data_IF_862277128302
#
_entry.id   IF_862277128302
#
_cell.length_a   1.000
_cell.length_b   1.000
_cell.length_c   1.000
_cell.angle_alpha   90.00
_cell.angle_beta   90.00
_cell.angle_gamma   90.00
#
_symmetry.space_group_name_H-M   'P 1'
#
loop_
_entity.id
_entity.type
_entity.pdbx_description
1 polymer ?
#
# COMPACT_ATOMS: atom_id res chain seq x y z
N UNK A 1 14.05 13.12 9.11
CA UNK A 1 14.11 12.93 7.85
C UNK A 1 12.96 11.29 7.21
N UNK A 2 12.09 12.44 7.13
CA UNK A 2 10.78 11.40 7.18
C UNK A 2 9.86 12.02 6.39
N UNK A 3 9.37 13.38 6.47
CA UNK A 3 8.27 14.07 5.87
C UNK A 3 8.82 14.31 4.45
N UNK A 4 10.14 14.14 3.97
CA UNK A 4 10.35 14.85 2.57
C UNK A 4 9.89 13.99 1.43
N UNK A 5 10.52 12.52 2.14
CA UNK A 5 9.64 11.35 0.96
C UNK A 5 8.51 11.02 1.54
N UNK A 6 7.67 10.83 2.25
CA UNK A 6 6.49 10.83 2.00
C UNK A 6 5.97 12.04 1.10
N UNK A 7 6.25 13.30 1.47
CA UNK A 7 5.58 14.46 0.59
C UNK A 7 5.86 13.79 -1.73
N UNK A 8 7.46 13.34 -1.21
CA UNK A 8 8.22 13.23 -2.74
C UNK A 8 7.38 12.10 -2.93
N UNK A 9 6.64 11.11 -2.03
CA UNK A 9 6.22 9.98 -2.92
C UNK A 9 4.84 10.01 -3.27
N UNK A 10 4.09 10.19 -2.58
CA UNK A 10 2.99 10.63 -2.82
C UNK A 10 2.75 11.43 -4.14
N UNK A 11 3.31 12.68 -4.36
CA UNK A 11 3.80 13.09 -5.30
C UNK A 11 3.69 12.25 -6.63
N UNK A 12 4.50 11.46 -6.33
CA UNK A 12 4.62 10.45 -7.79
C UNK A 12 3.47 9.04 -7.88
N UNK A 13 3.03 8.95 -6.85
CA UNK A 13 1.98 8.27 -7.42
C UNK A 13 0.79 8.74 -7.41
N UNK A 14 0.53 10.21 -7.26
CA UNK A 14 -0.49 11.03 -8.22
C UNK A 14 -0.28 11.37 -9.24
N UNK A 15 0.93 11.63 -9.59
CA UNK A 15 1.62 12.15 -11.04
C UNK A 15 0.79 10.91 -12.09
N UNK A 16 1.98 9.47 -11.64
CA UNK A 16 1.41 8.34 -12.26
C UNK A 16 -0.05 7.87 -12.05
N UNK A 17 -0.41 8.11 -11.31
CA UNK A 17 -2.39 7.89 -11.39
C UNK A 17 -3.31 9.25 -12.18
N UNK A 18 -2.95 10.37 -12.39
CA UNK A 18 -3.16 11.41 -13.32
C UNK A 18 -2.87 10.71 -14.83
N UNK A 19 -1.18 10.32 -14.75
CA UNK A 19 -1.06 10.10 -16.19
C UNK A 19 -1.62 8.76 -16.88
N UNK A 20 -2.20 7.51 -15.96
CA UNK A 20 -3.33 6.50 -16.08
C UNK A 20 -4.77 6.85 -16.61
N UNK A 21 -4.93 7.45 -15.72
CA UNK A 21 -6.32 8.47 -16.04
C UNK A 21 -6.39 9.52 -17.36
N UNK A 22 -5.37 9.89 -17.56
CA UNK A 22 -5.59 10.83 -18.45
C UNK A 22 -5.62 9.76 -20.06
N UNK A 23 -4.87 8.59 -20.15
CA UNK A 23 -4.23 7.52 -20.76
C UNK A 23 -5.51 6.61 -21.29
N UNK A 24 -6.13 6.39 -20.32
CA UNK A 24 -7.90 5.83 -20.07
C UNK A 24 -9.00 7.02 -21.04
N UNK A 25 -8.42 7.59 -20.45
CA UNK A 25 -9.68 8.86 -21.41
C UNK A 25 -9.44 8.95 -22.40
N UNK A 26 -8.23 9.33 -23.07
CA UNK A 26 -7.87 9.34 -24.44
C UNK A 26 -7.75 7.63 -24.91
N UNK A 27 -8.52 7.01 -24.84
CA UNK A 27 -8.74 5.84 -25.47
C UNK A 27 -10.72 6.16 -25.86
N UNK A 28 -11.39 7.12 -25.15
CA UNK A 28 -12.51 7.34 -25.44
C UNK A 28 -12.84 7.54 -26.97
N UNK A 29 -14.02 7.18 -27.76
CA UNK A 29 -14.45 8.43 -28.76
C UNK A 29 -14.56 9.60 -28.67
N UNK A 30 -14.28 10.72 -29.51
CA UNK A 30 -13.86 11.79 -29.21
C UNK A 30 -15.37 11.97 -29.46
N UNK A 31 -16.43 11.82 -30.06
CA UNK A 31 -18.16 12.11 -29.87
C UNK A 31 -18.51 11.23 -29.36
N UNK A 32 -17.97 11.00 -27.98
CA UNK A 32 -18.58 9.99 -27.30
C UNK A 32 -19.91 11.08 -26.71
N UNK A 33 -20.83 10.33 -26.13
CA UNK A 33 -22.28 11.11 -25.43
C UNK A 33 -21.35 10.89 -24.07
N UNK A 34 -21.70 12.30 -23.31
CA UNK A 34 -21.86 12.40 -21.98
C UNK A 34 -21.81 11.54 -21.50
N UNK A 35 -22.88 10.73 -21.32
CA UNK A 35 -23.79 10.03 -20.02
C UNK A 35 -22.94 8.70 -20.09
N UNK A 36 -22.54 8.30 -21.66
CA UNK A 36 -21.52 6.72 -22.35
C UNK A 36 -20.28 7.44 -21.32
N UNK A 37 -19.83 8.34 -21.83
CA UNK A 37 -18.34 8.76 -20.83
C UNK A 37 -18.50 8.65 -19.34
N UNK A 38 -19.20 9.07 -18.83
CA UNK A 38 -19.73 9.02 -17.08
C UNK A 38 -19.83 7.80 -16.93
N UNK A 39 -20.78 6.90 -17.71
CA UNK A 39 -20.94 5.70 -17.45
C UNK A 39 -19.85 4.90 -17.02
N UNK A 40 -18.49 5.12 -18.50
CA UNK A 40 -17.26 4.39 -18.68
C UNK A 40 -16.10 4.67 -17.29
N UNK A 41 -16.57 6.22 -17.26
CA UNK A 41 -15.72 6.63 -16.06
C UNK A 41 -16.04 5.97 -14.50
N UNK A 42 -17.23 5.43 -14.35
CA UNK A 42 -17.81 4.95 -13.00
C UNK A 42 -17.79 3.75 -12.98
N UNK A 43 -17.71 3.29 -14.26
CA UNK A 43 -17.07 1.46 -14.36
C UNK A 43 -15.80 0.98 -14.43
N UNK A 44 -14.81 2.09 -14.14
CA UNK A 44 -13.34 2.00 -14.27
C UNK A 44 -13.16 2.10 -13.08
N UNK A 45 -13.56 3.28 -12.11
CA UNK A 45 -14.13 3.70 -10.59
C UNK A 45 -13.86 2.09 -10.16
N UNK A 46 -15.22 1.43 -10.23
CA UNK A 46 -15.51 0.53 -9.45
C UNK A 46 -14.09 -0.46 -9.86
N UNK A 47 -13.61 -0.59 -11.04
CA UNK A 47 -12.61 -1.54 -10.84
C UNK A 47 -11.16 -1.42 -10.36
N UNK A 48 -10.82 -0.24 -10.37
CA UNK A 48 -9.67 0.70 -9.59
C UNK A 48 -10.10 -0.06 -8.03
N UNK A 49 -11.37 0.41 -7.76
CA UNK A 49 -12.07 0.32 -6.04
C UNK A 49 -11.86 -1.03 -5.67
N UNK A 50 -12.19 -1.94 -6.46
CA UNK A 50 -12.29 -3.76 -6.09
C UNK A 50 -10.61 -4.23 -6.15
N UNK A 51 -9.75 -3.25 -6.87
CA UNK A 51 -8.23 -4.02 -6.68
C UNK A 51 -7.72 -3.18 -5.36
N UNK A 52 -7.95 -1.85 -5.29
CA UNK A 52 -7.48 -0.80 -4.26
C UNK A 52 -7.99 -1.85 -3.12
N UNK A 53 -9.40 -2.15 -2.73
CA UNK A 53 -9.98 -2.82 -1.60
C UNK A 53 -9.37 -4.23 -1.34
N UNK A 54 -8.45 -5.12 -2.15
CA UNK A 54 -7.96 -6.24 -2.18
C UNK A 54 -6.68 -5.99 -1.51
N UNK A 55 -6.11 -4.87 -2.20
CA UNK A 55 -4.90 -4.07 -2.13
C UNK A 55 -4.68 -4.50 -0.27
N UNK A 56 -5.89 -3.37 0.47
CA UNK A 56 -6.15 -3.18 2.00
C UNK A 56 -6.22 -5.01 2.75
N UNK A 57 -6.87 -5.83 2.25
CA UNK A 57 -7.27 -6.67 2.71
C UNK A 57 -6.13 -7.48 3.10
N UNK A 58 -5.07 -7.96 2.24
CA UNK A 58 -3.64 -8.09 2.73
C UNK A 58 -2.82 -7.53 3.49
N UNK A 59 -3.26 -6.55 4.32
CA UNK A 59 -2.44 -5.86 5.11
C UNK A 59 -3.23 -6.10 6.53
N UNK A 60 -3.69 -7.25 6.34
CA UNK A 60 -4.77 -7.55 7.62
C UNK A 60 -3.90 -8.18 8.47
N UNK A 61 -2.94 -8.12 9.53
CA UNK A 61 -2.10 -9.34 9.99
C UNK A 61 -2.24 -10.65 10.04
N UNK A 62 -3.67 -11.02 10.53
CA UNK A 62 -3.77 -12.15 10.93
C UNK A 62 -4.18 -13.43 9.60
N UNK A 63 -4.41 -12.58 8.33
CA UNK A 63 -4.48 -12.81 6.88
C UNK A 63 -2.97 -13.38 6.38
N UNK A 64 -1.89 -12.15 7.00
CA UNK A 64 -0.90 -12.11 6.11
C UNK A 64 0.17 -13.16 6.74
N UNK A 65 0.41 -13.44 8.09
CA UNK A 65 1.14 -14.72 8.42
C UNK A 65 1.08 -16.03 7.81
N UNK A 66 -0.08 -16.43 7.74
CA UNK A 66 -0.74 -17.92 7.29
C UNK A 66 -0.80 -17.57 5.86
N UNK A 67 -0.59 -16.35 5.28
CA UNK A 67 -0.68 -16.26 3.36
C UNK A 67 1.22 -16.46 2.77
N UNK A 68 1.88 -15.73 3.48
CA UNK A 68 3.24 -15.27 3.44
C UNK A 68 4.10 -15.85 3.90
N UNK A 69 4.38 -17.35 4.31
CA UNK A 69 5.20 -17.98 4.95
C UNK A 69 6.65 -18.22 3.51
N UNK A 70 7.75 -18.17 4.01
CA UNK A 70 8.55 -17.86 2.62
C UNK A 70 9.15 -16.88 1.78
N UNK A 71 8.03 -15.51 2.08
CA UNK A 71 7.98 -14.63 1.28
C UNK A 71 9.32 -12.62 1.93
N UNK A 72 10.03 -12.72 1.27
CA UNK A 72 10.48 -11.14 1.86
C UNK A 72 9.39 -9.96 2.19
N UNK A 73 9.30 -10.44 3.39
CA UNK A 73 7.94 -9.65 4.15
C UNK A 73 7.64 -8.02 3.87
N UNK A 74 9.18 -7.57 4.13
CA UNK A 74 9.30 -6.28 4.21
C UNK A 74 9.02 -5.57 2.38
N UNK A 75 9.96 -6.23 1.53
CA UNK A 75 9.52 -5.80 0.00
C UNK A 75 8.28 -6.06 -0.31
N UNK A 76 7.71 -7.02 -0.09
CA UNK A 76 6.10 -7.57 -0.35
C UNK A 76 4.95 -6.29 0.10
N UNK A 77 5.29 -6.28 1.46
CA UNK A 77 3.79 -5.62 2.37
C UNK A 77 4.70 -4.25 1.46
N UNK A 78 5.85 -3.64 1.00
CA UNK A 78 6.29 -2.40 0.62
C UNK A 78 5.75 -1.75 -0.94
N UNK A 79 5.65 -3.19 -1.30
CA UNK A 79 4.99 -2.87 -2.93
C UNK A 79 3.61 -2.82 -2.93
N UNK A 80 3.02 -3.93 -1.80
CA UNK A 80 1.42 -3.32 -1.33
C UNK A 80 1.10 -2.29 -1.01
N UNK A 81 1.69 -1.77 -0.35
CA UNK A 81 1.49 -0.09 0.63
C UNK A 81 1.10 0.51 -1.23
N UNK A 82 2.51 0.32 -1.98
CA UNK A 82 2.84 1.26 -2.61
C UNK A 82 1.65 1.60 -4.43
N UNK A 83 0.73 0.05 -4.18
CA UNK A 83 0.03 -0.13 -5.24
C UNK A 83 -1.05 0.15 -4.37
N UNK A 84 -1.31 0.17 -3.39
CA UNK A 84 -2.84 0.39 -2.58
C UNK A 84 -3.12 2.37 -2.57
N UNK A 85 -1.63 3.03 -2.32
CA UNK A 85 -1.38 4.48 -2.42
C UNK A 85 -1.84 4.90 -4.05
N UNK A 86 -1.41 4.06 -5.04
CA UNK A 86 -1.50 4.30 -6.52
C UNK A 86 -3.32 3.98 -6.55
N UNK A 87 -3.80 3.29 -6.19
CA UNK A 87 -5.36 2.78 -6.61
C UNK A 87 -5.81 4.00 -5.64
N UNK A 88 -5.61 4.58 -4.78
CA UNK A 88 -6.67 5.30 -3.92
C UNK A 88 -6.18 7.10 -4.95
N UNK A 89 -4.87 6.87 -5.26
CA UNK A 89 -4.87 8.65 -6.28
C UNK A 89 -5.70 8.78 -7.60
N UNK A 90 -5.82 7.02 -8.26
CA UNK A 90 -6.04 6.53 -9.41
C UNK A 90 -7.43 6.97 -8.93
N UNK A 91 -8.28 6.83 -7.95
CA UNK A 91 -9.98 6.98 -7.51
C UNK A 91 -9.92 8.79 -7.56
N UNK A 92 -9.12 9.45 -7.17
CA UNK A 92 -8.86 10.61 -6.97
C UNK A 92 -9.28 11.43 -8.43
N UNK A 93 -8.27 11.41 -8.95
CA UNK A 93 -7.68 11.40 -10.45
C UNK A 93 -9.27 11.44 -11.46
N UNK A 94 -9.50 9.81 -11.11
CA UNK A 94 -11.32 9.69 -12.00
C UNK A 94 -12.21 10.41 -11.45
N UNK A 95 -12.67 10.45 -9.71
CA UNK A 95 -13.60 11.27 -9.49
C UNK A 95 -13.02 12.85 -9.98
N UNK A 96 -12.55 13.20 -9.67
CA UNK A 96 -11.80 14.80 -10.39
C UNK A 96 -12.12 14.87 -11.93
N UNK A 97 -11.91 13.72 -12.38
CA UNK A 97 -12.59 13.87 -14.28
C UNK A 97 -14.13 13.82 -14.04
N UNK A 98 -14.79 12.84 -13.34
CA UNK A 98 -16.16 12.62 -13.43
C UNK A 98 -16.96 13.88 -12.82
N UNK A 99 -16.45 14.97 -11.59
CA UNK A 99 -16.92 16.03 -11.48
C UNK A 99 -16.96 16.97 -12.57
N UNK A 100 -16.17 17.00 -13.27
CA UNK A 100 -16.27 17.92 -14.53
C UNK A 100 -16.99 17.72 -15.10
N UNK A 101 -17.96 16.36 -15.57
CA UNK A 101 -18.78 16.41 -16.11
C UNK A 101 -20.03 16.91 -15.98
N UNK A 102 -20.59 17.75 -16.76
CA UNK A 102 -22.02 18.53 -16.64
C UNK A 102 -23.12 17.64 -15.82
N UNK A 103 -23.21 15.66 -16.07
CA UNK A 103 -23.94 14.99 -15.72
C UNK A 103 -24.07 14.68 -13.87
N UNK A 104 -22.33 15.41 -13.19
CA UNK A 104 -22.24 14.80 -12.31
C UNK A 104 -23.37 15.28 -11.38
N UNK A 105 -23.60 16.86 -11.43
CA UNK A 105 -25.21 17.50 -10.85
C UNK A 105 -26.60 16.91 -11.44
N UNK A 106 -26.69 16.29 -12.21
CA UNK A 106 -28.11 16.00 -12.65
C UNK A 106 -28.71 14.91 -12.03
N UNK A 107 -30.21 14.50 -11.42
CA UNK A 107 -30.72 13.88 -11.23
C UNK A 107 -30.24 12.41 -11.53
N UNK A 108 -30.24 11.24 -10.70
CA UNK A 108 -29.50 9.54 -11.14
C UNK A 108 -28.04 9.29 -11.27
N UNK A 109 -27.36 10.34 -12.07
CA UNK A 109 -26.10 10.34 -12.20
C UNK A 109 -25.40 11.22 -11.09
N UNK A 110 -26.04 11.53 -9.94
CA UNK A 110 -25.31 12.26 -9.21
C UNK A 110 -25.64 11.48 -7.73
N UNK A 111 -26.46 10.27 -7.98
CA UNK A 111 -26.33 9.43 -6.58
C UNK A 111 -25.11 8.68 -6.54
N UNK A 112 -24.78 8.13 -8.29
CA UNK A 112 -23.49 7.49 -8.72
C UNK A 112 -22.16 8.00 -7.89
N UNK A 113 -21.96 9.27 -8.58
CA UNK A 113 -21.01 10.26 -8.08
C UNK A 113 -20.78 10.09 -6.87
N UNK A 114 -22.23 10.62 -5.72
CA UNK A 114 -22.08 10.43 -4.26
C UNK A 114 -21.50 9.20 -4.01
N UNK A 115 -21.75 7.66 -4.93
CA UNK A 115 -21.49 6.23 -3.94
C UNK A 115 -19.92 6.69 -4.59
N UNK A 116 -19.70 6.52 -5.43
CA UNK A 116 -17.88 6.90 -5.95
C UNK A 116 -17.30 7.86 -4.78
N UNK A 117 -17.95 8.73 -4.70
CA UNK A 117 -17.41 9.97 -3.57
C UNK A 117 -17.10 9.16 -1.87
N UNK A 118 -18.20 8.18 -1.65
CA UNK A 118 -18.09 7.76 -0.33
C UNK A 118 -17.19 6.66 -0.32
N UNK A 119 -17.14 5.88 -1.26
CA UNK A 119 -15.99 4.86 -1.79
C UNK A 119 -14.65 5.54 -1.78
N UNK A 120 -14.63 6.01 -2.35
CA UNK A 120 -13.17 6.68 -2.32
C UNK A 120 -12.91 7.33 -0.62
N UNK A 121 -13.82 7.90 -0.34
CA UNK A 121 -13.20 8.39 0.99
C UNK A 121 -13.30 6.97 1.88
N UNK A 122 -14.12 6.06 2.00
CA UNK A 122 -13.38 4.73 2.76
C UNK A 122 -12.24 4.34 2.21
N UNK A 123 -12.05 3.98 0.88
CA UNK A 123 -10.72 3.84 0.47
C UNK A 123 -9.68 4.72 1.42
N UNK A 124 -9.56 5.94 1.24
CA UNK A 124 -8.22 7.20 1.82
C UNK A 124 -7.99 6.58 3.10
N UNK A 125 -9.16 6.55 3.92
CA UNK A 125 -9.52 5.69 5.23
C UNK A 125 -8.92 4.66 5.57
N UNK A 126 -9.24 3.59 4.79
CA UNK A 126 -8.55 1.90 5.08
C UNK A 126 -7.35 2.12 4.22
N UNK A 127 -6.86 2.80 3.48
CA UNK A 127 -5.38 3.32 3.21
C UNK A 127 -4.27 3.63 4.26
N UNK A 128 -5.02 4.51 5.35
CA UNK A 128 -4.40 5.69 6.23
C UNK A 128 -3.87 4.06 7.19
N UNK A 129 -5.02 3.56 7.85
CA UNK A 129 -5.37 2.17 8.24
C UNK A 129 -4.38 1.52 7.93
N UNK A 130 -4.09 0.93 6.66
CA UNK A 130 -2.68 0.13 6.03
C UNK A 130 -1.61 0.71 6.37
N UNK A 131 -1.15 1.73 6.42
CA UNK A 131 -0.03 2.59 6.08
C UNK A 131 0.23 2.77 7.42
N UNK A 132 -0.11 2.56 8.70
CA UNK A 132 -0.18 2.82 9.94
C UNK A 132 0.01 1.14 9.78
N UNK A 133 -0.71 0.15 9.88
CA UNK A 133 -0.16 -0.94 10.03
C UNK A 133 0.86 -2.10 10.05
N UNK A 134 1.15 -1.29 8.12
CA UNK A 134 2.57 -1.92 7.77
C UNK A 134 3.46 -1.09 8.55
N UNK A 135 3.96 0.03 8.80
CA UNK A 135 4.81 0.58 9.69
C UNK A 135 4.91 0.08 11.03
N UNK A 136 3.79 -0.29 11.91
CA UNK A 136 3.99 -0.87 12.69
C UNK A 136 4.62 -2.28 12.59
N UNK A 137 3.79 -3.15 11.83
CA UNK A 137 4.84 -4.46 11.12
C UNK A 137 6.30 -4.31 11.09
N UNK A 138 6.45 -3.56 9.91
CA UNK A 138 7.94 -3.50 10.07
C UNK A 138 9.21 -2.99 11.33
N UNK A 139 8.21 -2.37 12.19
CA UNK A 139 9.04 -2.33 13.39
C UNK A 139 9.40 -3.65 14.32
N UNK A 140 8.10 -4.07 14.26
CA UNK A 140 7.76 -5.22 15.28
C UNK A 140 8.98 -6.26 14.35
N UNK A 141 8.85 -6.24 13.09
CA UNK A 141 10.16 -7.45 12.40
C UNK A 141 11.33 -7.26 12.79
N UNK A 142 11.48 -5.84 12.71
CA UNK A 142 13.15 -5.33 12.75
C UNK A 142 13.97 -5.73 14.15
N UNK A 143 12.71 -5.61 15.22
CA UNK A 143 12.63 -5.49 16.97
C UNK A 143 12.93 -7.32 16.89
N UNK A 144 12.41 -7.95 16.65
CA UNK A 144 12.15 -9.43 16.82
C UNK A 144 13.75 -10.12 15.97
N UNK A 145 13.91 -9.48 14.76
CA UNK A 145 15.13 -9.65 14.37
C UNK A 145 16.54 -9.26 14.72
N UNK A 146 16.29 -7.99 15.73
CA UNK A 146 17.41 -7.53 16.55
C UNK A 146 17.53 -8.20 17.91
N UNK A 147 16.10 -8.98 18.50
CA UNK A 147 16.22 -9.66 19.76
C UNK A 147 17.17 -11.11 18.77
N UNK A 148 16.71 -11.66 18.18
CA UNK A 148 17.49 -12.98 17.41
C UNK A 148 18.71 -13.02 16.97
N UNK A 149 19.40 -11.83 16.57
CA UNK A 149 20.68 -11.38 16.69
C UNK A 149 21.65 -11.37 17.80
N UNK A 150 20.86 -11.04 18.94
CA UNK A 150 21.67 -10.26 19.98
C UNK A 150 21.69 -11.63 20.82
N UNK A 151 20.60 -12.63 20.55
CA UNK A 151 20.16 -14.16 21.46
C UNK A 151 21.30 -14.94 20.80
N UNK A 152 21.56 -14.69 19.38
CA UNK A 152 22.86 -15.93 18.66
C UNK A 152 24.04 -15.36 19.05
N UNK A 153 24.21 -14.12 19.50
CA UNK A 153 25.66 -13.21 19.51
C UNK A 153 26.41 -13.48 21.01
N UNK A 154 25.11 -13.48 21.81
CA UNK A 154 25.15 -14.05 23.77
C UNK A 154 25.98 -15.48 23.32
N UNK A 155 25.03 -16.47 22.34
CA UNK A 155 25.58 -17.88 22.24
C UNK A 155 26.56 -18.44 22.42
N UNK A 156 27.36 -17.04 21.15
CA UNK A 156 28.29 -17.26 20.64
C UNK A 156 29.73 -16.82 21.61
N UNK A 157 29.30 -15.71 22.31
CA UNK A 157 30.09 -15.20 23.11
C UNK A 157 30.28 -16.26 23.76
N UNK A 158 29.30 -16.83 24.77
CA UNK A 158 29.40 -17.89 25.77
C UNK A 158 30.14 -19.40 25.17
N UNK A 159 30.09 -19.84 24.18
CA UNK A 159 30.82 -20.39 23.62
C UNK A 159 32.30 -20.51 23.03
N UNK A 160 32.36 -19.34 23.00
CA UNK A 160 34.16 -18.52 22.79
C UNK A 160 34.67 -18.58 24.45
N UNK A 161 33.93 -17.73 25.26
CA UNK A 161 34.40 -17.83 26.64
C UNK A 161 34.69 -19.37 26.97
N UNK A 162 34.15 -20.34 27.14
CA UNK A 162 34.08 -22.00 27.63
C UNK A 162 35.55 -22.15 26.75
N UNK A 163 35.41 -22.18 25.50
CA UNK A 163 36.67 -22.60 24.72
C UNK A 163 38.28 -21.94 25.18
N UNK A 164 37.91 -20.90 25.45
CA UNK A 164 39.34 -19.64 26.12
C UNK A 164 39.75 -20.58 27.36
N UNK A 165 38.42 -20.65 28.13
CA UNK A 165 39.08 -21.28 29.43
C UNK A 165 39.93 -22.61 29.55
N UNK A 166 39.17 -23.45 28.79
CA UNK A 166 40.01 -24.86 28.17
C UNK A 166 40.85 -24.70 27.78
N UNK A 167 41.48 -24.14 26.76
CA UNK A 167 42.67 -23.69 26.27
C UNK A 167 43.46 -23.02 27.42
N UNK A 168 43.32 -22.45 28.12
CA UNK A 168 44.39 -21.55 29.63
C UNK A 168 44.63 -22.69 30.38
N UNK A 169 43.38 -24.06 30.67
CA UNK A 169 44.01 -24.88 31.50
C UNK A 169 45.18 -26.03 30.70
N UNK A 170 44.72 -26.45 30.05
CA UNK A 170 45.63 -26.99 28.86
C UNK A 170 47.59 -26.55 28.55
N UNK A 171 47.53 -25.17 29.24
CA UNK A 171 48.63 -24.43 29.14
C UNK A 171 49.70 -24.81 30.49
N UNK A 172 48.61 -25.25 31.54
CA UNK A 172 49.39 -25.14 32.63
C UNK A 172 49.22 -26.25 33.08
N UNK A 173 49.02 -27.57 31.90
CA UNK A 173 49.93 -28.86 32.33
C UNK A 173 51.20 -29.07 31.32
#
# INVERSE_FOLDING_TARGET
MSEIQTNGWAQSSREKASKKVQQLINTFPADIAPEDKFQRLVKQFAVVASCTHKCAENFDPGAFEERNLGVNTSKFLSSLRDAHELGVCQLEALQKEMEKMPLAHVNGTSVEFANCTQTLMSETIRFEKSRTDFEKNIVKCASETMQAAQHKLASLMAQISVAILFMGEMQVI
#
